data_IF_019381164925
#
_entry.id   IF_019381164925
#
_cell.length_a   1.000
_cell.length_b   1.000
_cell.length_c   1.000
_cell.angle_alpha   90.00
_cell.angle_beta   90.00
_cell.angle_gamma   90.00
#
_symmetry.space_group_name_H-M   'P 1'
#
loop_
_entity.id
_entity.type
_entity.pdbx_description
1 polymer ?
#
# COMPACT_ATOMS: atom_id res chain seq x y z
N UNK A 1 -21.05 5.35 -2.53
CA UNK A 1 -21.09 6.11 -4.10
C UNK A 1 -22.76 6.75 -4.17
N UNK A 2 -23.76 5.20 -4.32
CA UNK A 2 -25.58 6.21 -4.18
C UNK A 2 -25.85 7.42 -3.58
N UNK A 3 -25.26 7.67 -2.40
CA UNK A 3 -25.89 8.53 -1.48
C UNK A 3 -24.86 9.51 -1.85
N UNK A 4 -23.54 9.57 -2.53
CA UNK A 4 -22.89 10.56 -2.69
C UNK A 4 -23.89 11.44 -3.70
N UNK A 5 -24.19 10.60 -5.00
CA UNK A 5 -24.63 11.38 -5.88
C UNK A 5 -26.18 12.00 -5.57
N UNK A 6 -26.97 10.95 -4.52
CA UNK A 6 -28.45 11.68 -4.62
C UNK A 6 -29.02 12.42 -3.16
N UNK A 7 -27.94 12.21 -2.18
CA UNK A 7 -28.30 12.84 -1.00
C UNK A 7 -27.44 14.09 -1.10
N UNK A 8 -27.72 15.04 -0.26
CA UNK A 8 -27.78 16.97 -0.20
C UNK A 8 -25.84 16.39 0.55
N UNK A 9 -25.13 17.15 0.78
CA UNK A 9 -24.18 17.32 1.22
C UNK A 9 -24.17 18.23 2.28
N UNK A 10 -23.60 17.46 3.54
CA UNK A 10 -23.19 16.32 4.05
C UNK A 10 -23.87 15.29 3.68
N UNK A 11 -23.23 14.12 3.85
CA UNK A 11 -23.99 12.71 3.81
C UNK A 11 -24.85 12.51 5.24
N UNK A 12 -25.69 11.81 5.19
CA UNK A 12 -26.10 11.70 6.65
C UNK A 12 -26.98 9.71 6.59
N UNK A 13 -26.66 9.30 8.03
CA UNK A 13 -27.79 8.21 7.89
C UNK A 13 -28.86 8.46 8.73
N UNK A 14 -29.73 7.88 9.31
CA UNK A 14 -30.99 8.15 9.88
C UNK A 14 -31.21 6.72 10.71
N UNK A 15 -30.91 6.72 11.79
CA UNK A 15 -30.52 5.62 12.77
C UNK A 15 -31.31 5.72 14.34
N UNK A 16 -31.70 4.62 14.45
CA UNK A 16 -33.07 4.79 15.64
C UNK A 16 -33.48 6.22 15.95
N UNK A 17 -34.11 6.99 14.87
CA UNK A 17 -34.47 7.96 14.22
C UNK A 17 -34.52 9.36 14.44
N UNK A 18 -32.77 9.34 14.53
CA UNK A 18 -31.75 10.38 14.61
C UNK A 18 -30.77 10.14 13.30
N UNK A 19 -31.01 11.64 12.84
CA UNK A 19 -30.10 11.88 12.18
C UNK A 19 -28.65 12.20 12.02
N UNK A 20 -27.50 11.48 11.86
CA UNK A 20 -26.04 11.97 12.16
C UNK A 20 -25.41 11.81 10.65
N UNK A 21 -24.44 12.65 10.66
CA UNK A 21 -23.71 12.56 9.53
C UNK A 21 -22.48 11.73 9.71
N UNK A 22 -22.03 11.05 8.57
CA UNK A 22 -21.19 10.25 8.11
C UNK A 22 -19.65 10.88 8.17
N UNK A 23 -18.86 10.40 8.51
CA UNK A 23 -17.63 10.64 8.74
C UNK A 23 -16.98 9.23 8.14
N UNK A 24 -16.25 9.84 7.02
CA UNK A 24 -15.70 8.27 6.02
C UNK A 24 -15.01 8.56 4.81
N UNK A 25 -13.91 8.32 4.68
CA UNK A 25 -12.77 8.76 3.33
C UNK A 25 -13.42 8.60 2.15
N UNK A 26 -13.93 9.80 1.63
CA UNK A 26 -15.29 10.09 0.51
C UNK A 26 -14.06 9.93 -0.43
N UNK A 27 -12.80 11.09 -0.44
CA UNK A 27 -12.47 11.77 -1.10
C UNK A 27 -12.04 11.13 -2.77
N UNK A 28 -11.56 9.81 -2.61
CA UNK A 28 -11.62 8.36 -4.04
C UNK A 28 -13.07 8.55 -4.71
N UNK A 29 -14.06 8.63 -3.93
CA UNK A 29 -15.47 8.84 -4.76
C UNK A 29 -15.83 9.53 -5.16
N UNK A 30 -15.41 10.90 -4.88
CA UNK A 30 -15.76 12.53 -4.80
C UNK A 30 -16.05 12.95 -6.46
N UNK A 31 -14.82 12.36 -6.89
CA UNK A 31 -15.03 12.83 -8.16
C UNK A 31 -16.17 12.34 -9.24
N UNK A 32 -16.15 11.15 -9.11
CA UNK A 32 -17.07 10.14 -9.77
C UNK A 32 -18.14 10.19 -9.47
N UNK A 33 -18.93 10.76 -8.07
CA UNK A 33 -20.24 11.33 -7.98
C UNK A 33 -20.64 12.28 -8.41
N UNK A 34 -19.67 13.23 -8.04
CA UNK A 34 -20.10 15.04 -9.02
C UNK A 34 -20.20 14.44 -10.47
N UNK A 35 -19.38 13.31 -11.16
CA UNK A 35 -20.23 13.13 -12.40
C UNK A 35 -21.07 12.15 -12.57
N UNK A 36 -21.78 11.68 -11.48
CA UNK A 36 -23.05 10.91 -10.96
C UNK A 36 -24.41 11.96 -10.59
N UNK A 37 -23.91 13.20 -9.90
CA UNK A 37 -24.51 14.27 -9.64
C UNK A 37 -25.33 15.24 -11.02
N UNK A 38 -24.54 15.15 -12.36
CA UNK A 38 -24.47 16.09 -13.58
C UNK A 38 -25.40 14.73 -14.65
N UNK A 39 -24.63 13.69 -14.58
CA UNK A 39 -24.85 12.48 -15.42
C UNK A 39 -25.77 11.13 -15.11
N UNK A 40 -26.17 11.35 -13.54
CA UNK A 40 -26.34 9.81 -13.15
C UNK A 40 -25.66 8.57 -13.01
N UNK A 41 -26.17 7.60 -12.65
CA UNK A 41 -25.59 6.30 -11.81
C UNK A 41 -24.90 5.83 -12.94
N UNK A 42 -25.33 5.81 -14.23
CA UNK A 42 -24.49 4.58 -15.15
C UNK A 42 -23.37 6.08 -15.60
N UNK A 43 -22.99 7.20 -15.70
CA UNK A 43 -22.22 7.68 -16.06
C UNK A 43 -20.93 7.87 -14.52
N UNK A 44 -21.60 7.84 -13.32
CA UNK A 44 -20.57 8.00 -12.13
C UNK A 44 -19.67 6.47 -12.28
N UNK A 45 -20.40 5.65 -12.09
CA UNK A 45 -19.58 3.84 -12.66
C UNK A 45 -18.77 3.89 -13.68
N UNK A 46 -19.05 4.63 -14.58
CA UNK A 46 -18.30 4.26 -15.61
C UNK A 46 -16.60 5.24 -15.73
N UNK A 47 -17.43 6.13 -15.26
CA UNK A 47 -15.79 7.40 -14.94
C UNK A 47 -15.04 6.75 -13.49
N UNK A 48 -15.60 6.26 -12.57
CA UNK A 48 -15.25 5.94 -11.68
C UNK A 48 -14.18 4.55 -11.89
N UNK A 49 -14.50 3.85 -12.78
CA UNK A 49 -13.58 2.91 -13.28
C UNK A 49 -12.54 3.23 -13.98
N UNK A 50 -12.73 4.86 -15.14
CA UNK A 50 -11.85 5.39 -15.56
C UNK A 50 -10.70 5.69 -14.50
N UNK A 51 -10.99 6.59 -13.75
CA UNK A 51 -10.35 7.19 -12.52
C UNK A 51 -9.79 5.83 -12.25
N UNK A 52 -10.25 4.77 -11.38
CA UNK A 52 -9.02 3.85 -11.00
C UNK A 52 -8.52 3.53 -11.99
N UNK A 53 -8.35 3.06 -13.25
CA UNK A 53 -7.85 2.29 -14.07
C UNK A 53 -6.49 3.57 -14.03
N UNK A 54 -6.62 4.62 -14.56
CA UNK A 54 -6.09 5.63 -14.30
C UNK A 54 -4.51 5.68 -13.52
N UNK A 55 -5.70 5.45 -12.30
CA UNK A 55 -4.76 5.74 -10.57
C UNK A 55 -3.77 4.61 -10.39
N UNK A 56 -4.13 3.25 -10.88
CA UNK A 56 -3.65 2.18 -11.22
C UNK A 56 -2.34 1.73 -12.35
N UNK A 57 -2.60 2.77 -13.39
CA UNK A 57 -1.75 2.82 -14.39
C UNK A 57 -0.97 3.75 -14.21
N UNK A 58 -0.94 4.61 -13.29
CA UNK A 58 -0.02 5.92 -12.68
C UNK A 58 1.20 5.37 -11.79
N UNK A 59 -0.31 4.39 -10.74
CA UNK A 59 0.37 3.27 -9.85
C UNK A 59 1.71 2.32 -10.46
N UNK A 60 1.43 1.81 -11.14
CA UNK A 60 2.22 1.09 -12.35
C UNK A 60 3.39 1.96 -13.05
N UNK A 61 3.59 3.02 -13.46
CA UNK A 61 4.52 3.84 -13.57
C UNK A 61 5.29 4.25 -12.37
N UNK A 62 4.46 4.86 -11.24
CA UNK A 62 5.55 4.82 -9.98
C UNK A 62 6.54 3.18 -9.61
N UNK A 63 5.79 2.30 -9.55
CA UNK A 63 6.80 0.96 -9.62
C UNK A 63 8.13 0.44 -10.04
N UNK A 64 7.90 1.25 -11.55
CA UNK A 64 8.87 0.99 -12.81
C UNK A 64 9.47 2.17 -11.71
N UNK A 65 9.27 3.17 -11.94
CA UNK A 65 10.01 4.39 -11.28
C UNK A 65 10.84 3.55 -9.80
N UNK A 66 9.95 3.58 -8.87
CA UNK A 66 11.17 3.61 -7.68
C UNK A 66 12.35 2.21 -7.95
N UNK A 67 11.72 1.41 -8.55
CA UNK A 67 12.58 -0.05 -8.44
C UNK A 67 14.05 0.69 -9.50
N UNK A 68 13.88 1.80 -10.80
CA UNK A 68 15.04 2.33 -11.56
C UNK A 68 14.85 1.20 -12.38
N UNK A 69 14.10 0.37 -12.69
CA UNK A 69 13.68 -0.89 -13.92
C UNK A 69 15.07 -0.22 -15.47
N UNK A 70 15.66 -0.60 -15.68
CA UNK A 70 16.41 -0.41 -16.81
C UNK A 70 16.10 -1.29 -18.31
N UNK A 71 15.94 -2.27 -18.31
CA UNK A 71 15.44 -3.49 -18.63
C UNK A 71 13.84 -3.58 -18.96
N UNK A 72 13.55 -2.48 -19.35
CA UNK A 72 11.76 -2.41 -19.73
C UNK A 72 11.50 -2.75 -21.38
N UNK A 73 12.58 -2.89 -22.17
CA UNK A 73 12.18 -2.97 -23.44
C UNK A 73 11.80 -4.20 -23.98
N UNK A 74 12.01 -5.24 -23.06
CA UNK A 74 11.80 -6.72 -23.67
C UNK A 74 10.74 -6.93 -22.92
N UNK A 75 9.86 -7.93 -24.00
CA UNK A 75 8.38 -8.53 -23.19
C UNK A 75 8.77 -9.03 -22.15
N UNK A 76 9.48 -10.03 -21.88
CA UNK A 76 9.49 -10.85 -20.68
C UNK A 76 9.53 -10.20 -19.65
N UNK A 77 10.73 -8.96 -19.42
CA UNK A 77 11.08 -8.42 -18.51
C UNK A 77 9.69 -7.83 -18.44
N UNK A 78 8.46 -6.97 -19.35
CA UNK A 78 7.81 -5.99 -19.33
C UNK A 78 6.63 -6.96 -18.45
N UNK A 79 6.42 -8.13 -19.04
CA UNK A 79 5.40 -9.35 -18.31
C UNK A 79 5.81 -9.57 -17.03
N UNK A 80 6.69 -9.58 -16.14
CA UNK A 80 7.00 -9.86 -15.06
C UNK A 80 7.02 -8.89 -14.18
N UNK A 81 7.47 -7.71 -14.59
CA UNK A 81 6.85 -6.56 -13.78
C UNK A 81 5.31 -6.58 -13.55
N UNK A 82 4.93 -6.50 -14.55
CA UNK A 82 3.31 -6.27 -14.37
C UNK A 82 2.61 -7.46 -13.49
N UNK A 83 3.45 -8.80 -13.68
CA UNK A 83 2.72 -9.96 -13.03
C UNK A 83 2.95 -9.55 -11.66
N UNK A 84 4.20 -9.12 -11.08
CA UNK A 84 4.55 -8.57 -9.75
C UNK A 84 3.85 -7.74 -9.23
N UNK A 85 3.17 -6.22 -10.00
CA UNK A 85 2.52 -5.65 -9.38
C UNK A 85 0.80 -6.28 -9.29
N UNK A 86 0.70 -6.61 -10.01
CA UNK A 86 -0.97 -7.50 -10.34
C UNK A 86 -0.86 -8.50 -8.84
N UNK A 87 0.34 -9.46 -8.96
CA UNK A 87 -0.38 -10.50 -8.50
C UNK A 87 0.74 -10.96 -7.18
N UNK A 88 1.36 -10.09 -6.31
CA UNK A 88 2.43 -10.34 -5.65
C UNK A 88 1.70 -10.15 -4.04
N UNK A 89 1.90 -11.64 -3.42
CA UNK A 89 1.27 -11.74 -2.42
C UNK A 89 2.20 -12.04 -1.20
N UNK A 90 1.90 -12.59 0.07
CA UNK A 90 2.42 -13.14 0.81
C UNK A 90 2.21 -14.76 0.80
N UNK A 91 2.88 -15.70 1.54
CA UNK A 91 2.81 -17.19 1.58
C UNK A 91 1.65 -17.54 2.21
N UNK A 92 0.06 -16.96 2.47
CA UNK A 92 -0.83 -16.88 2.96
C UNK A 92 -1.56 -18.62 2.38
N UNK A 93 -1.26 -18.67 1.30
CA UNK A 93 -2.03 -20.38 1.06
C UNK A 93 -1.35 -21.49 1.68
N UNK A 94 0.08 -21.34 2.28
CA UNK A 94 0.74 -22.11 2.93
C UNK A 94 0.40 -22.10 4.82
N UNK A 95 -0.19 -20.32 4.86
CA UNK A 95 -0.41 -19.91 6.26
C UNK A 95 -1.54 -20.89 6.41
N UNK A 96 -2.40 -20.61 6.03
CA UNK A 96 -3.74 -21.08 5.88
C UNK A 96 -4.44 -22.66 6.06
N UNK A 97 -3.23 -23.32 5.33
CA UNK A 97 -3.66 -24.37 5.34
C UNK A 97 -2.32 -25.25 6.86
N UNK A 98 -1.46 -24.45 7.26
CA UNK A 98 -1.08 -24.76 8.73
C UNK A 98 -1.90 -24.59 10.07
N UNK A 99 -2.39 -23.35 9.52
CA UNK A 99 -2.79 -22.87 11.00
C UNK A 99 -4.52 -22.94 10.91
N UNK A 100 -5.39 -23.33 9.81
CA UNK A 100 -6.65 -23.27 9.01
C UNK A 100 -6.79 -24.99 9.03
N UNK A 101 -6.00 -25.50 9.11
CA UNK A 101 -5.87 -27.35 8.63
C UNK A 101 -6.92 -27.90 7.24
N UNK A 102 -6.92 -26.89 6.32
CA UNK A 102 -7.79 -26.93 5.60
C UNK A 102 -7.01 -26.16 4.18
N UNK A 103 -7.31 -27.20 2.90
CA UNK A 103 -6.76 -26.80 1.80
C UNK A 103 -8.05 -25.92 0.69
N UNK A 104 -7.52 -24.19 0.74
CA UNK A 104 -8.39 -23.54 0.35
C UNK A 104 -9.00 -24.05 -0.76
N UNK A 105 -10.12 -23.37 -1.91
CA UNK A 105 -10.49 -23.22 -2.74
C UNK A 105 -10.31 -22.09 -3.43
N UNK A 106 -9.98 -22.28 -4.93
CA UNK A 106 -9.62 -20.81 -5.66
C UNK A 106 -10.30 -19.59 -5.79
N UNK A 107 -11.44 -19.82 -4.88
CA UNK A 107 -12.29 -18.22 -4.58
C UNK A 107 -12.44 -18.39 -3.43
N UNK A 108 -11.81 -18.69 -2.69
CA UNK A 108 -11.81 -18.21 -0.94
C UNK A 108 -10.64 -17.35 -0.52
N UNK A 109 -11.42 -16.27 0.51
CA UNK A 109 -10.46 -15.24 0.69
C UNK A 109 -9.67 -15.82 1.75
N UNK A 110 -7.88 -15.77 1.70
CA UNK A 110 -7.21 -16.53 2.54
C UNK A 110 -6.72 -15.74 3.84
N UNK A 111 -6.03 -15.02 3.18
CA UNK A 111 -5.45 -13.86 4.07
C UNK A 111 -5.94 -13.71 6.07
N UNK A 112 -6.36 -13.64 6.02
CA UNK A 112 -7.11 -14.00 7.79
C UNK A 112 -6.65 -15.07 8.60
N UNK A 113 -5.82 -15.76 7.53
CA UNK A 113 -5.20 -16.65 8.62
C UNK A 113 -4.73 -16.69 9.54
N UNK A 114 -3.94 -15.39 9.88
CA UNK A 114 -3.28 -14.84 10.87
C UNK A 114 -3.80 -14.29 12.37
N UNK A 115 -5.25 -14.73 12.02
CA UNK A 115 -6.31 -13.65 13.10
C UNK A 115 -6.45 -11.89 12.73
N UNK A 116 -5.29 -11.61 13.42
CA UNK A 116 -5.45 -9.33 13.62
C UNK A 116 -4.53 -9.24 12.63
N UNK A 117 -3.58 -10.35 12.11
CA UNK A 117 -2.47 -9.35 11.58
C UNK A 117 -2.46 -10.06 9.88
N UNK A 118 -2.21 -9.16 8.89
CA UNK A 118 -2.78 -9.55 7.60
C UNK A 118 -1.73 -8.42 6.71
N UNK A 119 -1.33 -9.26 5.90
CA UNK A 119 -0.64 -8.26 4.70
C UNK A 119 -1.26 -8.89 3.87
N UNK A 120 -2.60 -8.20 2.71
CA UNK A 120 -3.37 -8.28 1.77
C UNK A 120 -2.32 -8.03 0.45
N UNK A 121 -2.29 -8.99 -0.70
CA UNK A 121 -1.58 -9.28 -2.12
C UNK A 121 -2.35 -8.13 -2.60
N UNK A 122 -1.39 -7.72 -3.89
CA UNK A 122 -1.59 -6.18 -4.40
C UNK A 122 -2.99 -6.06 -5.01
N UNK A 123 -3.67 -7.35 -5.52
CA UNK A 123 -4.62 -7.50 -6.33
C UNK A 123 -5.85 -7.28 -5.24
N UNK A 124 -5.79 -8.31 -4.20
CA UNK A 124 -7.36 -8.10 -2.85
C UNK A 124 -7.25 -6.21 -2.52
N UNK A 125 -5.82 -5.50 -2.27
CA UNK A 125 -5.83 -3.94 -2.45
C UNK A 125 -6.65 -3.44 -3.19
N UNK A 126 -6.94 -3.72 -4.42
CA UNK A 126 -7.57 -3.41 -5.40
C UNK A 126 -9.06 -3.63 -5.21
N UNK A 127 -9.47 -4.86 -4.82
CA UNK A 127 -10.67 -4.99 -4.64
C UNK A 127 -11.21 -5.01 -3.25
N UNK A 128 -10.43 -4.61 -2.36
CA UNK A 128 -11.04 -4.70 -0.95
C UNK A 128 -11.33 -2.92 -0.39
N UNK A 129 -9.86 -2.07 -0.76
CA UNK A 129 -9.84 -1.28 -0.24
C UNK A 129 -8.80 0.05 -1.33
N UNK A 130 -9.97 -0.04 -2.75
CA UNK A 130 -8.55 0.68 -3.88
C UNK A 130 -8.48 2.07 -3.59
N UNK A 131 -9.46 2.92 -3.05
CA UNK A 131 -9.46 4.28 -2.07
C UNK A 131 -8.25 4.51 -1.52
N UNK A 132 -7.55 3.30 -0.48
CA UNK A 132 -6.80 3.25 0.20
C UNK A 132 -5.08 3.29 -0.44
N UNK A 133 -5.35 2.20 -1.47
CA UNK A 133 -4.07 1.33 -2.07
C UNK A 133 -3.63 2.46 -3.30
N UNK A 134 -4.73 3.06 -3.99
CA UNK A 134 -4.19 3.90 -4.95
C UNK A 134 -3.24 4.83 -4.31
N UNK A 135 -4.52 5.96 -3.47
CA UNK A 135 -3.96 6.91 -2.84
C UNK A 135 -1.79 6.05 -2.13
N UNK A 136 -1.89 5.30 -0.92
CA UNK A 136 -0.95 4.66 -0.78
C UNK A 136 0.28 4.67 -2.08
N UNK A 137 -0.28 4.04 -2.98
CA UNK A 137 1.11 3.62 -4.43
C UNK A 137 1.66 5.21 -5.08
N UNK A 138 0.42 6.13 -4.76
CA UNK A 138 1.17 7.04 -5.85
C UNK A 138 2.38 7.95 -4.60
N UNK A 139 1.76 8.21 -3.69
CA UNK A 139 2.45 9.25 -2.40
C UNK A 139 3.41 8.23 -2.30
N UNK A 140 3.91 6.90 -2.24
CA UNK A 140 5.25 6.09 -2.26
C UNK A 140 5.70 6.35 -3.06
N UNK A 141 5.20 6.27 -4.27
CA UNK A 141 6.31 7.21 -5.68
C UNK A 141 6.67 7.91 -5.52
N UNK A 142 6.15 9.45 -4.98
CA UNK A 142 6.58 11.11 -5.21
C UNK A 142 7.45 10.78 -4.06
N UNK A 143 7.41 9.99 -2.77
CA UNK A 143 8.41 10.48 -1.77
C UNK A 143 9.70 10.07 -1.81
N UNK A 144 9.41 8.53 -2.06
CA UNK A 144 10.66 7.74 -2.62
C UNK A 144 11.27 8.30 -3.55
N UNK A 145 10.71 8.41 -4.69
CA UNK A 145 11.82 9.16 -5.58
C UNK A 145 12.32 11.03 -5.16
N UNK A 146 11.63 10.90 -4.47
CA UNK A 146 12.52 12.46 -3.65
C UNK A 146 13.62 12.04 -2.60
N UNK A 147 13.37 10.76 -2.38
CA UNK A 147 14.68 10.36 -1.66
C UNK A 147 15.71 9.86 -2.39
N UNK A 148 15.26 9.19 -3.77
CA UNK A 148 16.52 8.48 -4.39
C UNK A 148 17.29 9.40 -5.34
N UNK A 149 16.33 10.57 -5.40
CA UNK A 149 16.70 11.78 -6.52
C UNK A 149 16.32 13.11 -5.67
N UNK A 150 17.49 14.04 -5.98
CA UNK A 150 17.30 15.56 -5.20
C UNK A 150 15.57 15.96 -6.40
N UNK A 151 14.86 16.47 -5.28
CA UNK A 151 13.42 17.06 -6.72
C UNK A 151 12.73 18.13 -5.78
N UNK A 152 11.85 18.48 -6.47
CA UNK A 152 11.31 19.85 -5.74
C UNK A 152 10.40 19.10 -4.84
N UNK A 153 10.69 19.61 -3.44
CA UNK A 153 9.64 19.06 -2.62
C UNK A 153 8.57 20.15 -2.25
N UNK A 154 8.20 21.01 -2.70
CA UNK A 154 6.56 21.36 -3.05
C UNK A 154 5.76 20.41 -3.76
N UNK A 155 6.09 19.33 -4.82
CA UNK A 155 5.36 18.24 -4.93
C UNK A 155 4.86 17.42 -3.98
N UNK A 156 5.92 16.84 -2.92
CA UNK A 156 5.75 16.03 -1.80
C UNK A 156 4.65 17.14 -1.17
N UNK A 157 4.96 18.08 -0.76
CA UNK A 157 4.32 18.90 -0.03
C UNK A 157 2.78 18.71 -0.56
N UNK A 158 2.50 19.23 -1.52
CA UNK A 158 1.44 18.79 -2.33
C UNK A 158 0.43 17.25 -2.37
N UNK A 159 1.73 16.24 -2.40
CA UNK A 159 1.18 15.28 -2.79
C UNK A 159 0.70 14.86 -1.14
N UNK A 160 0.84 15.04 -0.22
CA UNK A 160 0.88 15.61 1.46
C UNK A 160 -0.13 15.44 2.10
N UNK A 161 -0.85 16.34 1.34
CA UNK A 161 -1.91 17.40 1.41
C UNK A 161 -3.12 16.75 1.21
N UNK A 162 -3.16 16.08 -0.27
CA UNK A 162 -3.92 15.43 -1.33
C UNK A 162 -4.39 13.79 -0.09
N UNK A 163 -3.22 13.45 0.02
CA UNK A 163 -2.81 11.67 0.65
C UNK A 163 -3.81 11.63 2.03
N UNK A 164 -3.79 13.20 2.75
CA UNK A 164 -4.25 13.45 4.09
C UNK A 164 -5.82 13.02 3.86
N UNK A 165 -6.41 14.27 1.91
CA UNK A 165 -7.70 13.89 2.62
C UNK A 165 -8.00 12.61 2.09
N UNK A 166 -7.48 12.09 1.10
CA UNK A 166 -7.43 10.68 0.45
C UNK A 166 -7.49 9.39 1.15
N UNK A 167 -6.17 9.12 2.27
CA UNK A 167 -5.88 8.41 2.73
C UNK A 167 -4.84 8.41 3.87
N UNK A 168 -5.62 8.92 5.21
CA UNK A 168 -5.01 8.92 6.60
C UNK A 168 -3.87 7.59 6.67
N UNK A 169 -4.82 6.72 6.65
CA UNK A 169 -3.56 4.87 6.95
C UNK A 169 -2.52 4.74 5.85
N UNK A 170 -2.76 5.40 4.47
CA UNK A 170 -1.69 5.66 3.39
C UNK A 170 -0.49 6.58 3.52
N UNK A 171 -1.10 7.49 4.30
CA UNK A 171 0.00 8.62 5.01
C UNK A 171 0.79 7.91 5.84
N UNK A 172 0.35 7.21 6.89
CA UNK A 172 1.35 7.19 8.23
C UNK A 172 1.54 5.62 7.87
N UNK A 173 1.58 5.08 6.50
CA UNK A 173 2.46 3.88 6.02
C UNK A 173 3.80 4.51 5.25
N UNK A 174 3.53 6.50 4.75
CA UNK A 174 4.62 6.06 4.36
C UNK A 174 5.10 6.86 4.88
N UNK A 175 5.31 7.41 6.20
CA UNK A 175 5.52 8.33 7.23
C UNK A 175 7.05 7.94 7.24
N UNK A 176 7.51 6.48 8.31
CA UNK A 176 8.76 6.41 7.95
C UNK A 176 9.67 6.63 6.50
N UNK A 177 9.54 6.71 5.25
CA UNK A 177 9.74 7.60 4.10
C UNK A 177 9.95 8.69 4.42
N UNK A 178 9.20 9.54 4.70
CA UNK A 178 9.33 11.33 4.99
C UNK A 178 9.89 11.56 6.29
N UNK A 179 10.19 10.85 7.26
CA UNK A 179 11.58 11.22 8.05
C UNK A 179 12.61 10.88 7.80
N UNK A 180 13.05 9.85 6.96
CA UNK A 180 14.45 9.64 6.01
C UNK A 180 14.29 11.24 5.01
N UNK A 181 12.95 11.51 4.25
CA UNK A 181 13.40 12.33 3.53
C UNK A 181 13.48 13.79 4.15
N UNK A 182 12.68 13.58 5.48
CA UNK A 182 13.24 14.91 6.53
C UNK A 182 14.56 15.23 6.86
N UNK A 183 14.82 13.94 7.17
CA UNK A 183 16.79 14.07 7.49
C UNK A 183 17.62 14.45 6.52
N UNK A 184 17.49 13.59 5.58
CA UNK A 184 18.21 13.56 4.32
C UNK A 184 17.63 15.90 3.95
N UNK A 185 16.87 16.30 3.74
CA UNK A 185 16.21 17.22 3.80
C UNK A 185 16.87 18.39 4.57
N UNK A 186 17.32 18.12 5.97
CA UNK A 186 18.29 18.94 6.97
C UNK A 186 19.79 19.30 6.46
N UNK A 187 19.85 18.36 5.79
CA UNK A 187 21.44 17.94 5.52
C UNK A 187 22.06 19.54 4.58
N UNK A 188 23.47 20.18 5.12
CA UNK A 188 23.53 20.73 4.49
C UNK A 188 23.45 21.43 3.03
N UNK A 189 23.27 20.00 1.98
CA UNK A 189 23.44 20.10 0.55
C UNK A 189 21.70 20.35 0.44
N UNK A 190 20.70 19.98 1.56
CA UNK A 190 19.47 20.07 0.84
C UNK A 190 18.35 20.67 1.63
N UNK A 191 19.17 22.01 2.83
CA UNK A 191 18.32 22.74 3.60
C UNK A 191 17.84 23.87 2.86
N UNK A 192 18.63 24.19 1.83
CA UNK A 192 18.19 25.63 0.93
C UNK A 192 16.31 24.97 0.48
N UNK A 193 15.96 23.85 0.30
CA UNK A 193 14.83 23.82 -0.56
C UNK A 193 13.69 23.45 0.36
N UNK A 194 13.85 23.55 1.26
CA UNK A 194 12.87 23.96 2.56
C UNK A 194 12.24 25.71 2.44
N UNK A 195 13.56 25.94 2.17
CA UNK A 195 12.69 27.27 2.17
C UNK A 195 12.53 28.34 0.88
N UNK A 196 12.32 26.72 -0.18
CA UNK A 196 12.27 27.86 -1.45
C UNK A 196 10.35 28.43 -1.11
N UNK A 197 10.06 29.84 -1.90
CA UNK A 197 8.82 30.43 -1.94
C UNK A 197 8.08 29.01 -2.14
N UNK A 198 7.79 29.21 -3.13
CA UNK A 198 6.99 27.60 -3.51
C UNK A 198 6.63 26.34 -2.25
N UNK A 199 7.43 26.21 -1.60
CA UNK A 199 6.71 25.26 -0.41
C UNK A 199 6.65 25.80 0.76
N UNK A 200 6.92 27.80 0.97
CA UNK A 200 6.54 28.31 1.64
C UNK A 200 5.49 29.08 1.76
N UNK A 201 5.17 28.83 0.40
CA UNK A 201 3.49 29.05 0.14
C UNK A 201 2.49 27.69 0.32
N UNK A 202 2.76 26.68 -0.25
CA UNK A 202 2.25 25.62 0.18
C UNK A 202 1.75 24.62 0.90
N UNK A 203 2.90 24.92 1.96
CA UNK A 203 3.28 24.04 3.27
C UNK A 203 2.01 24.55 4.02
N UNK A 204 1.79 26.17 4.48
CA UNK A 204 0.47 26.46 5.30
C UNK A 204 -0.75 26.14 4.89
N UNK A 205 -1.13 25.91 3.35
CA UNK A 205 -2.60 25.01 2.66
C UNK A 205 -2.05 24.06 3.27
N UNK A 206 -1.21 22.79 3.01
CA UNK A 206 -1.22 21.29 3.12
C UNK A 206 -1.65 21.15 4.73
N UNK A 207 -1.20 22.01 5.37
CA UNK A 207 -1.16 22.02 6.84
C UNK A 207 -2.69 22.16 7.27
N UNK A 208 -3.46 23.43 6.67
CA UNK A 208 -4.84 23.59 6.96
C UNK A 208 -5.57 22.70 6.52
N UNK A 209 -5.42 22.44 5.45
CA UNK A 209 -6.02 21.06 4.77
C UNK A 209 -6.31 20.06 5.85
N UNK A 210 -4.63 19.24 6.22
CA UNK A 210 -4.56 18.67 7.04
C UNK A 210 -5.57 18.95 8.72
N UNK A 211 -5.50 20.23 8.80
CA UNK A 211 -6.37 20.49 10.31
C UNK A 211 -7.58 20.37 9.79
N UNK A 212 -8.21 20.56 9.21
CA UNK A 212 -9.40 20.32 8.45
C UNK A 212 -10.18 19.18 8.62
N UNK A 213 -9.25 18.41 7.69
CA UNK A 213 -9.39 16.64 7.80
C UNK A 213 -9.39 16.15 9.31
N UNK A 214 -8.45 16.27 9.93
CA UNK A 214 -8.33 15.72 11.38
C UNK A 214 -9.92 16.38 12.33
N UNK A 215 -10.14 17.27 11.94
CA UNK A 215 -11.23 17.88 12.72
C UNK A 215 -12.56 17.08 11.91
N UNK A 216 -12.72 16.71 10.66
CA UNK A 216 -13.29 15.84 10.35
C UNK A 216 -13.46 14.26 10.57
N UNK A 217 -12.02 13.39 10.70
CA UNK A 217 -12.35 12.23 11.24
C UNK A 217 -12.41 12.18 12.43
N UNK A 218 -11.64 13.17 13.81
CA UNK A 218 -12.59 13.38 14.45
C UNK A 218 -13.43 13.25 15.19
N UNK A 219 -14.20 13.91 14.21
CA UNK A 219 -16.08 14.18 14.47
C UNK A 219 -16.42 12.56 14.70
N UNK A 220 -15.83 11.45 13.48
CA UNK A 220 -16.10 9.97 14.39
C UNK A 220 -16.45 9.48 15.68
N UNK A 221 -18.08 9.06 16.32
CA UNK A 221 -18.34 8.43 17.04
C UNK A 221 -17.95 7.37 17.52
N UNK A 222 -17.31 6.62 16.53
CA UNK A 222 -17.05 5.39 16.66
C UNK A 222 -15.58 5.50 17.58
N UNK A 223 -15.34 4.76 18.59
CA UNK A 223 -14.53 3.88 19.83
C UNK A 223 -14.03 2.78 18.89
N UNK A 224 -12.82 3.02 18.30
CA UNK A 224 -11.91 1.77 17.81
C UNK A 224 -10.96 0.73 18.92
N UNK A 225 -10.80 -0.47 19.12
CA UNK A 225 -10.06 -0.88 20.01
C UNK A 225 -8.62 -0.79 19.71
N UNK A 226 -7.77 0.35 20.43
CA UNK A 226 -5.86 0.04 20.22
C UNK A 226 -5.07 -0.27 21.31
N UNK A 227 -4.08 -0.53 21.07
CA UNK A 227 -3.45 -1.74 21.81
C UNK A 227 -2.48 -2.33 21.33
N UNK A 228 -1.40 -2.67 22.14
CA UNK A 228 -0.66 -3.79 21.71
C UNK A 228 -1.59 -4.99 21.25
N UNK A 229 -0.50 -5.86 20.62
CA UNK A 229 -1.67 -7.17 20.09
C UNK A 229 -1.72 -8.12 20.99
N UNK A 230 -0.65 -8.02 22.23
CA UNK A 230 -1.19 -8.99 23.15
C UNK A 230 -1.78 -8.17 24.51
N UNK A 231 -2.09 -7.43 24.01
CA UNK A 231 -3.43 -7.43 25.06
C UNK A 231 -4.73 -7.78 24.55
N UNK A 232 -4.81 -8.04 23.08
CA UNK A 232 -6.18 -8.72 22.70
C UNK A 232 -5.84 -10.23 22.35
N UNK A 233 -5.17 -10.84 22.65
CA UNK A 233 -4.89 -12.24 23.14
C UNK A 233 -4.37 -13.04 23.86
N UNK A 234 -5.30 -13.83 23.77
CA UNK A 234 -5.40 -14.67 25.66
C UNK A 234 -3.86 -15.44 26.00
N UNK A 235 -3.35 -16.43 24.66
CA UNK A 235 -2.45 -17.20 25.32
C UNK A 235 -0.96 -16.17 24.52
N UNK A 236 -0.11 -15.88 25.31
CA UNK A 236 1.14 -15.91 24.85
C UNK A 236 1.93 -16.36 23.81
N UNK A 237 2.17 -17.69 24.06
CA UNK A 237 2.86 -19.01 23.13
C UNK A 237 1.89 -18.86 21.65
N UNK A 238 0.73 -19.04 21.70
CA UNK A 238 0.34 -19.12 20.42
C UNK A 238 0.04 -17.54 19.37
N UNK A 239 -0.02 -16.17 19.80
CA UNK A 239 0.64 -15.04 19.56
C UNK A 239 1.90 -15.42 19.35
N UNK A 240 2.74 -15.93 19.63
CA UNK A 240 4.42 -15.78 19.78
C UNK A 240 4.13 -16.79 18.31
N UNK A 241 3.98 -17.89 17.98
CA UNK A 241 3.84 -18.96 17.33
C UNK A 241 3.24 -18.79 15.78
N UNK A 242 2.16 -17.52 16.38
CA UNK A 242 1.39 -17.02 15.21
C UNK A 242 1.89 -15.72 14.61
N UNK A 243 2.69 -14.77 15.20
CA UNK A 243 3.52 -13.36 14.58
C UNK A 243 4.62 -13.93 14.36
N UNK A 244 5.45 -15.25 14.82
CA UNK A 244 6.70 -15.60 14.19
C UNK A 244 6.47 -16.07 12.69
N UNK A 245 5.25 -17.08 12.51
CA UNK A 245 4.76 -17.58 11.63
C UNK A 245 4.52 -16.46 9.91
N UNK A 246 3.83 -15.70 10.71
CA UNK A 246 3.62 -14.52 10.04
C UNK A 246 4.50 -13.73 8.97
N UNK A 247 5.32 -12.79 9.70
CA UNK A 247 6.93 -12.80 9.55
C UNK A 247 7.97 -13.72 8.51
N UNK A 248 7.34 -14.67 8.87
CA UNK A 248 8.50 -15.71 7.94
C UNK A 248 7.50 -16.01 6.80
N UNK A 249 6.79 -15.99 6.58
CA UNK A 249 5.90 -16.69 5.36
C UNK A 249 5.24 -15.13 4.67
N UNK A 250 4.90 -13.89 5.06
CA UNK A 250 4.37 -13.26 4.50
C UNK A 250 5.99 -12.03 4.00
N UNK A 251 7.24 -12.17 4.86
CA UNK A 251 8.64 -11.31 4.19
C UNK A 251 9.54 -11.83 4.18
N UNK A 252 9.32 -12.23 5.58
CA UNK A 252 10.76 -13.64 5.80
C UNK A 252 11.37 -14.15 5.02
N UNK A 253 10.64 -15.00 4.12
CA UNK A 253 11.24 -16.32 3.21
C UNK A 253 11.76 -15.47 1.88
N UNK A 254 10.85 -14.30 1.20
CA UNK A 254 11.35 -13.52 0.06
C UNK A 254 12.60 -12.73 0.71
N UNK A 255 12.74 -12.12 1.56
CA UNK A 255 13.06 -11.15 2.18
C UNK A 255 14.57 -11.70 2.30
N UNK A 256 14.81 -12.93 2.72
CA UNK A 256 16.07 -13.99 3.30
C UNK A 256 16.19 -14.52 1.71
N UNK A 257 15.64 -14.94 0.49
CA UNK A 257 16.26 -14.72 -0.41
C UNK A 257 16.41 -13.79 -1.19
N UNK A 258 15.97 -13.09 -1.01
CA UNK A 258 16.58 -11.52 -2.17
C UNK A 258 18.18 -10.91 -0.79
N UNK A 259 18.14 -10.90 0.27
CA UNK A 259 19.21 -10.83 0.76
C UNK A 259 20.36 -11.85 0.55
N UNK A 260 20.32 -13.33 0.33
CA UNK A 260 20.95 -14.31 -0.31
C UNK A 260 21.62 -14.06 -1.57
N UNK A 261 20.79 -13.45 -2.54
CA UNK A 261 20.95 -13.20 -4.01
C UNK A 261 21.96 -11.73 -3.97
N UNK A 262 21.80 -10.72 -2.85
CA UNK A 262 22.37 -9.64 -2.98
C UNK A 262 23.51 -9.56 -2.46
N UNK A 263 24.55 -10.69 -1.65
CA UNK A 263 25.12 -11.00 -0.91
C UNK A 263 25.89 -11.63 -1.89
N UNK A 264 25.36 -13.03 -2.59
CA UNK A 264 25.83 -13.77 -3.39
C UNK A 264 26.61 -12.87 -4.93
N UNK A 265 25.34 -12.33 -5.15
CA UNK A 265 26.25 -11.66 -6.42
C UNK A 265 26.96 -10.34 -6.04
N UNK A 266 27.27 -9.88 -5.09
CA UNK A 266 28.11 -8.73 -4.87
C UNK A 266 29.40 -9.56 -4.48
N UNK A 267 29.67 -11.30 -4.22
CA UNK A 267 30.94 -12.09 -3.81
C UNK A 267 31.03 -12.46 -5.65
N UNK A 268 30.79 -12.43 -6.39
CA UNK A 268 30.22 -12.97 -7.46
C UNK A 268 31.10 -12.06 -8.27
N UNK A 269 30.76 -10.99 -8.59
CA UNK A 269 31.40 -9.63 -9.09
C UNK A 269 33.04 -9.45 -8.45
N UNK A 270 32.68 -9.46 -7.21
CA UNK A 270 34.31 -8.92 -6.62
C UNK A 270 35.65 -10.50 -7.03
N UNK A 271 35.02 -12.03 -7.08
CA UNK A 271 35.80 -12.88 -7.41
C UNK A 271 36.47 -12.57 -9.02
N UNK A 272 35.46 -12.15 -10.14
CA UNK A 272 35.48 -12.31 -11.07
C UNK A 272 37.04 -11.37 -11.68
N UNK A 273 36.62 -10.19 -10.72
CA UNK A 273 38.08 -8.88 -10.58
C UNK A 273 39.36 -9.57 -10.31
N UNK A 274 39.19 -10.55 -8.81
CA UNK A 274 40.37 -11.22 -8.68
C UNK A 274 41.37 -11.70 -9.36
N UNK A 275 40.62 -11.88 -10.52
CA UNK A 275 41.25 -12.96 -11.91
C UNK A 275 41.49 -12.13 -13.22
N UNK A 276 40.58 -10.87 -13.16
CA UNK A 276 40.94 -10.12 -14.28
C UNK A 276 41.94 -9.11 -13.98
N UNK A 277 42.28 -8.43 -12.76
CA UNK A 277 43.14 -7.23 -12.56
C UNK A 277 43.49 -7.03 -10.77
N UNK A 278 45.05 -6.55 -10.46
CA UNK A 278 45.29 -6.35 -9.29
C UNK A 278 45.07 -5.53 -8.90
N UNK A 279 44.20 -4.93 -8.71
CA UNK A 279 43.74 -3.09 -8.17
C UNK A 279 42.58 -3.00 -7.38
N UNK A 280 42.47 -2.56 -6.52
CA UNK A 280 41.46 -2.29 -5.07
C UNK A 280 40.48 -3.20 -4.79
N UNK A 281 40.42 -3.39 -3.25
CA UNK A 281 39.33 -4.27 -3.08
C UNK A 281 37.74 -2.95 -3.37
N UNK A 282 37.30 -3.99 -5.02
CA UNK A 282 36.13 -3.26 -4.50
C UNK A 282 34.84 -2.92 -3.37
N UNK A 283 34.84 -1.53 -3.61
CA UNK A 283 32.87 -1.32 -3.01
C UNK A 283 32.63 -2.09 -3.04
N UNK A 284 31.76 -2.60 -1.85
CA UNK A 284 30.50 -3.35 -2.08
C UNK A 284 29.32 -2.47 -2.87
N UNK A 285 29.38 -1.18 -2.27
CA UNK A 285 28.69 -0.57 -3.20
C UNK A 285 28.18 -0.42 -5.05
N UNK A 286 29.84 -0.49 -5.51
CA UNK A 286 30.18 -0.42 -6.72
C UNK A 286 29.98 -2.08 -7.22
N UNK A 287 30.27 -3.04 -6.81
CA UNK A 287 29.60 -4.18 -6.78
C UNK A 287 27.83 -4.64 -7.31
N UNK A 288 27.53 -3.70 -6.47
CA UNK A 288 26.16 -4.15 -6.26
C UNK A 288 25.38 -2.87 -7.55
N UNK A 289 26.05 -2.13 -7.61
CA UNK A 289 25.30 -1.09 -8.89
C UNK A 289 25.38 -1.81 -10.15
N UNK A 290 27.08 -2.44 -10.37
CA UNK A 290 26.96 -3.46 -11.34
C UNK A 290 26.30 -4.78 -11.69
N UNK A 291 25.95 -5.63 -10.26
CA UNK A 291 25.70 -6.72 -10.39
C UNK A 291 23.61 -6.45 -10.91
N UNK A 292 23.10 -5.34 -10.08
CA UNK A 292 21.98 -5.49 -10.07
C UNK A 292 21.31 -3.82 -10.36
N UNK A 293 22.40 -2.70 -10.69
CA UNK A 293 21.68 -2.12 -10.94
C UNK A 293 21.24 -1.15 -9.79
N UNK A 294 21.28 -1.25 -8.46
CA UNK A 294 21.11 -0.90 -7.20
C UNK A 294 21.82 0.21 -6.69
N UNK A 295 21.52 1.59 -6.00
CA UNK A 295 22.35 2.48 -5.49
C UNK A 295 21.62 2.26 -3.91
N UNK A 296 22.46 2.86 -2.87
CA UNK A 296 22.88 3.14 -1.93
C UNK A 296 21.23 3.19 -1.25
N UNK A 297 20.77 4.50 -1.66
CA UNK A 297 19.71 5.05 -1.31
C UNK A 297 18.08 3.92 -1.49
N UNK A 298 18.58 3.15 -2.26
CA UNK A 298 17.35 2.03 -2.62
C UNK A 298 17.61 1.09 -1.17
N UNK A 299 18.79 0.31 -0.94
CA UNK A 299 18.82 -0.38 0.27
C UNK A 299 18.30 0.18 1.61
N UNK A 300 19.10 1.61 1.46
CA UNK A 300 18.02 2.45 2.59
C UNK A 300 16.51 2.08 3.07
N UNK A 301 16.21 2.39 2.22
CA UNK A 301 14.39 2.11 1.59
C UNK A 301 14.10 0.93 1.96
N UNK A 302 14.89 -0.50 1.26
CA UNK A 302 14.49 -1.14 1.66
C UNK A 302 14.01 -1.88 3.28
N UNK A 303 16.08 -1.32 3.72
CA UNK A 303 15.83 -1.23 5.30
C UNK A 303 14.53 -0.58 5.72
N UNK A 304 14.18 0.31 5.48
CA UNK A 304 12.74 1.31 6.12
C UNK A 304 12.02 0.39 6.00
N UNK A 305 11.59 0.08 4.59
CA UNK A 305 10.27 -1.27 4.14
C UNK A 305 9.98 -2.55 5.31
N UNK A 306 11.62 -3.02 5.48
CA UNK A 306 11.87 -4.29 6.20
C UNK A 306 11.27 -4.30 7.86
N UNK A 307 12.18 -2.93 8.18
CA UNK A 307 11.76 -2.47 9.70
C UNK A 307 10.00 -2.05 10.01
N UNK A 308 9.48 -1.52 8.54
CA UNK A 308 8.13 -0.73 9.01
C UNK A 308 7.72 -2.38 8.81
N UNK A 309 7.38 -2.76 8.00
CA UNK A 309 6.21 -4.49 8.01
C UNK A 309 6.61 -5.03 9.02
N UNK A 310 7.80 -5.26 9.74
CA UNK A 310 8.17 -6.12 11.10
C UNK A 310 7.24 -5.45 12.12
N UNK A 311 7.10 -4.39 12.33
CA UNK A 311 6.79 -3.61 13.49
C UNK A 311 5.46 -3.38 13.28
N UNK A 312 4.58 -3.37 12.72
CA UNK A 312 3.52 -2.82 12.10
C UNK A 312 1.91 -4.18 12.80
N UNK A 313 2.71 -5.05 13.04
CA UNK A 313 1.51 -6.38 13.27
C UNK A 313 1.99 -6.31 15.03
N UNK A 314 2.42 -5.87 15.65
CA UNK A 314 2.69 -5.34 17.11
C UNK A 314 1.84 -4.31 17.68
N UNK A 315 1.09 -3.63 16.80
CA UNK A 315 -0.14 -2.52 17.26
C UNK A 315 -1.58 -3.04 16.83
N UNK A 316 -2.53 -3.02 17.64
CA UNK A 316 -3.99 -2.61 17.03
C UNK A 316 -4.66 -1.30 16.75
N UNK A 317 -5.15 -1.48 15.60
CA UNK A 317 -6.20 -0.35 15.72
C UNK A 317 -6.79 -0.87 14.70
N UNK A 318 -8.94 -0.92 15.35
CA UNK A 318 -9.66 -1.38 14.87
C UNK A 318 -10.39 -2.77 15.09
N UNK A 319 -11.58 -2.68 14.66
CA UNK A 319 -11.95 -4.25 15.12
C UNK A 319 -10.91 -5.15 14.66
N UNK A 320 -10.33 -5.53 13.66
CA UNK A 320 -9.69 -5.99 12.65
C UNK A 320 -8.23 -5.76 12.30
N UNK A 321 -7.44 -5.00 13.32
CA UNK A 321 -6.27 -4.35 12.82
C UNK A 321 -6.35 -3.72 11.14
N UNK A 322 -7.53 -2.58 11.27
CA UNK A 322 -6.41 -1.89 10.04
C UNK A 322 -5.59 -0.88 9.79
N UNK A 323 -4.60 -0.87 10.63
CA UNK A 323 -3.08 -0.32 10.72
C UNK A 323 -2.55 -1.32 10.39
N UNK A 324 -2.52 -2.57 10.14
CA UNK A 324 -1.64 -3.47 9.54
C UNK A 324 -1.87 -3.48 8.12
N UNK A 325 -3.01 -3.38 7.56
CA UNK A 325 -3.25 -3.80 6.56
C UNK A 325 -3.42 -2.76 5.73
N UNK A 326 -3.57 -1.58 6.42
CA UNK A 326 -3.65 -0.37 5.12
C UNK A 326 -2.55 0.18 5.35
N UNK A 327 -1.66 0.67 6.58
CA UNK A 327 -0.28 0.98 6.57
C UNK A 327 0.64 0.55 6.27
N UNK A 328 0.81 -1.02 5.93
CA UNK A 328 1.85 -1.78 5.30
C UNK A 328 1.50 -1.29 3.63
N UNK A 329 0.82 -1.23 3.23
CA UNK A 329 0.60 -0.66 1.66
C UNK A 329 1.63 -0.26 0.98
N UNK A 330 1.96 1.17 1.27
CA UNK A 330 3.67 2.02 0.80
C UNK A 330 4.87 0.80 1.27
N UNK A 331 5.22 0.07 2.24
CA UNK A 331 6.34 -1.15 2.19
C UNK A 331 6.21 -2.08 1.21
N UNK A 332 4.98 -2.36 1.20
CA UNK A 332 4.68 -3.93 0.45
C UNK A 332 5.01 -3.22 -1.31
N UNK A 333 4.34 -2.35 -1.60
CA UNK A 333 4.48 -2.11 -2.56
C UNK A 333 6.04 -1.71 -2.77
N UNK A 334 6.85 -1.37 -2.25
CA UNK A 334 8.40 -0.97 -2.48
C UNK A 334 9.17 -2.30 -2.43
N UNK A 335 8.59 -3.14 -1.64
CA UNK A 335 9.42 -4.60 -1.26
C UNK A 335 9.56 -5.35 -2.66
N UNK A 336 7.76 -4.85 -3.33
CA UNK A 336 7.64 -5.57 -4.52
C UNK A 336 8.11 -5.00 -5.91
N UNK A 337 8.44 -3.75 -5.79
CA UNK A 337 9.17 -2.72 -7.01
C UNK A 337 10.87 -3.20 -6.74
N UNK A 338 11.28 -3.63 -5.91
CA UNK A 338 12.81 -4.37 -5.52
C UNK A 338 12.49 -5.61 -5.50
N UNK A 339 12.03 -6.38 -5.70
CA UNK A 339 11.88 -7.49 -6.01
C UNK A 339 11.92 -8.00 -7.93
N UNK A 340 10.99 -6.96 -7.84
CA UNK A 340 11.14 -6.54 -9.62
C UNK A 340 12.47 -6.49 -10.04
N UNK A 341 12.91 -5.51 -9.51
CA UNK A 341 14.41 -4.75 -9.76
C UNK A 341 15.51 -6.29 -9.80
N UNK A 342 15.55 -6.97 -8.49
CA UNK A 342 16.41 -7.93 -8.98
C UNK A 342 16.13 -8.84 -9.85
N UNK A 343 14.61 -8.98 -10.17
CA UNK A 343 14.41 -10.07 -11.09
C UNK A 343 14.60 -9.78 -12.60
N UNK A 344 14.60 -8.63 -12.69
CA UNK A 344 14.72 -8.33 -14.39
C UNK A 344 16.01 -7.62 -14.74
N UNK A 345 16.77 -6.46 -13.78
CA UNK A 345 17.82 -5.78 -13.93
C UNK A 345 19.29 -6.28 -13.25
N UNK A 346 18.97 -7.82 -13.14
CA UNK A 346 19.88 -8.38 -12.73
C UNK A 346 21.15 -9.21 -13.97
N UNK A 347 22.61 -8.84 -13.65
CA UNK A 347 23.63 -8.91 -14.65
C UNK A 347 23.11 -10.40 -15.34
N UNK A 348 23.43 -10.67 -16.25
CA UNK A 348 22.95 -11.91 -17.05
C UNK A 348 23.76 -13.33 -16.42
N UNK A 349 25.37 -12.84 -16.06
CA UNK A 349 26.25 -13.95 -15.46
C UNK A 349 25.53 -14.33 -14.22
N UNK A 350 25.39 -12.99 -13.23
CA UNK A 350 24.67 -13.14 -11.58
C UNK A 350 23.53 -13.88 -11.97
N UNK A 351 22.45 -13.71 -13.06
CA UNK A 351 21.65 -15.04 -12.95
C UNK A 351 21.54 -16.14 -13.30
N UNK A 352 22.81 -16.48 -14.09
CA UNK A 352 22.99 -17.94 -14.36
C UNK A 352 23.72 -18.64 -13.53
N UNK A 353 24.26 -18.01 -12.49
CA UNK A 353 25.42 -18.39 -11.77
C UNK A 353 24.08 -19.05 -10.50
N UNK A 354 23.51 -17.96 -10.09
CA UNK A 354 22.17 -18.11 -8.99
C UNK A 354 21.06 -18.62 -9.40
N UNK A 355 20.98 -19.18 -10.53
CA UNK A 355 19.62 -19.60 -11.58
C UNK A 355 18.79 -20.43 -10.34
N UNK A 356 19.33 -21.16 -9.59
CA UNK A 356 18.52 -21.93 -8.41
C UNK A 356 17.96 -21.36 -7.52
N UNK A 357 18.58 -20.14 -7.37
CA UNK A 357 18.28 -19.67 -6.04
C UNK A 357 16.92 -18.37 -6.31
N UNK A 358 16.90 -18.08 -7.74
CA UNK A 358 16.47 -17.33 -8.93
C UNK A 358 15.04 -18.13 -8.94
N UNK A 359 15.10 -19.17 -8.98
CA UNK A 359 14.18 -20.26 -9.56
C UNK A 359 13.31 -20.41 -8.30
N UNK A 360 14.03 -20.63 -7.08
CA UNK A 360 13.13 -20.69 -5.67
C UNK A 360 12.43 -19.70 -5.60
N UNK A 361 12.91 -18.14 -5.66
CA UNK A 361 12.55 -16.81 -5.68
C UNK A 361 11.35 -16.96 -6.53
N UNK A 362 10.94 -17.68 -7.85
CA UNK A 362 9.47 -17.75 -8.53
C UNK A 362 8.92 -18.53 -7.82
N UNK A 363 9.40 -19.84 -7.33
CA UNK A 363 8.66 -20.74 -6.75
C UNK A 363 7.44 -19.95 -5.73
N UNK A 364 8.52 -19.17 -5.04
CA UNK A 364 7.66 -18.72 -3.54
C UNK A 364 6.75 -17.39 -4.08
N UNK A 365 7.07 -16.85 -5.34
CA UNK A 365 6.58 -15.45 -5.43
C UNK A 365 5.00 -16.41 -6.58
N UNK A 366 4.76 -17.84 -6.69
CA UNK A 366 3.86 -18.27 -7.86
C UNK A 366 3.26 -18.71 -6.55
N UNK A 367 3.55 -19.59 -5.20
CA UNK A 367 2.44 -19.74 -4.18
C UNK A 367 2.34 -18.24 -3.57
N UNK A 368 2.94 -17.28 -3.45
CA UNK A 368 2.51 -16.28 -2.79
C UNK A 368 1.80 -15.46 -3.86
N UNK A 369 1.25 -15.99 -4.62
CA UNK A 369 0.31 -15.06 -6.22
C UNK A 369 -0.95 -15.52 -5.54
N UNK A 370 -1.40 -16.91 -4.99
CA UNK A 370 -2.25 -18.08 -4.60
C UNK A 370 -3.49 -16.85 -4.65
N UNK A 371 -3.25 -15.75 -3.49
CA UNK A 371 -4.59 -14.68 -3.15
C UNK A 371 -5.11 -13.56 -3.94
N UNK A 372 -3.93 -13.05 -4.71
CA UNK A 372 -4.33 -12.59 -5.68
C UNK A 372 -5.10 -13.24 -6.83
N UNK A 373 -4.59 -14.65 -7.06
CA UNK A 373 -5.45 -15.54 -8.17
C UNK A 373 -6.60 -15.47 -8.02
N UNK A 374 -6.85 -15.91 -6.28
CA UNK A 374 -8.34 -16.21 -5.94
C UNK A 374 -8.97 -15.47 -5.85
N UNK A 375 -8.66 -13.88 -5.76
CA UNK A 375 -9.65 -12.54 -5.99
C UNK A 375 -10.28 -12.59 -7.05
N UNK A 376 -8.94 -12.69 -8.55
CA UNK A 376 -9.63 -12.85 -9.71
C UNK A 376 -10.68 -13.94 -10.15
N UNK A 377 -10.25 -14.94 -9.70
CA UNK A 377 -11.34 -16.40 -9.60
C UNK A 377 -12.50 -15.73 -9.58
N UNK A 378 -12.72 -15.28 -8.29
CA UNK A 378 -14.13 -15.01 -7.45
C UNK A 378 -14.89 -13.99 -8.52
N UNK A 379 -13.89 -12.92 -8.84
CA UNK A 379 -14.46 -11.61 -9.92
C UNK A 379 -14.95 -12.25 -11.13
N UNK A 380 -14.04 -12.92 -11.48
CA UNK A 380 -14.44 -13.38 -12.78
C UNK A 380 -16.00 -14.25 -12.77
N UNK A 381 -16.27 -14.86 -11.65
CA UNK A 381 -17.64 -15.66 -11.61
C UNK A 381 -18.65 -14.51 -11.74
N UNK A 382 -18.61 -13.71 -11.25
CA UNK A 382 -19.42 -12.42 -10.96
C UNK A 382 -19.94 -11.40 -11.41
N UNK A 383 -18.53 -11.12 -13.21
CA UNK A 383 -18.09 -10.07 -13.37
C UNK A 383 -19.39 -9.76 -14.51
N UNK A 384 -19.59 -8.02 -14.22
CA UNK A 384 -20.30 -7.35 -15.14
C UNK A 384 -19.91 -5.81 -15.54
N UNK A 385 -20.19 -6.06 -16.92
CA UNK A 385 -19.49 -4.44 -17.46
C UNK A 385 -20.82 -3.61 -16.78
N UNK A 386 -22.17 -4.25 -17.40
CA UNK A 386 -23.04 -3.05 -16.73
C UNK A 386 -22.69 -2.43 -15.12
N UNK A 387 -23.07 -1.42 -14.54
CA UNK A 387 -23.01 -1.11 -12.90
C UNK A 387 -24.35 -1.95 -12.41
N UNK A 388 -23.96 -2.41 -11.33
CA UNK A 388 -25.20 -2.93 -10.66
C UNK A 388 -26.66 -2.16 -11.06
N UNK A 389 -27.68 -2.38 -11.07
CA UNK A 389 -28.98 -2.35 -10.55
C UNK A 389 -29.20 -1.43 -9.68
N UNK A 390 -29.53 -0.06 -9.21
CA UNK A 390 -29.40 1.05 -8.07
C UNK A 390 -30.59 0.71 -7.23
N UNK A 391 -31.49 -0.06 -7.25
CA UNK A 391 -32.25 -1.01 -6.48
C UNK A 391 -31.45 -2.00 -5.86
N UNK A 392 -30.59 -2.65 -5.82
CA UNK A 392 -30.00 -3.70 -5.34
C UNK A 392 -28.81 -2.90 -4.57
N UNK A 393 -28.76 -1.91 -4.49
CA UNK A 393 -26.90 -0.86 -3.73
C UNK A 393 -28.02 -0.38 -2.73
N UNK A 394 -27.79 -0.80 -1.69
CA UNK A 394 -28.26 -0.38 -0.06
C UNK A 394 -27.67 1.14 -0.44
N UNK A 395 -28.63 1.70 0.61
CA UNK A 395 -29.01 3.60 1.03
C UNK A 395 -28.24 3.67 2.73
N UNK A 396 -27.56 4.78 2.92
CA UNK A 396 -27.75 4.96 4.16
C UNK A 396 -28.72 5.06 5.07
N UNK A 397 -29.95 5.81 4.27
CA UNK A 397 -31.51 5.86 4.97
C UNK A 397 -32.30 4.77 5.15
N UNK A 398 -32.15 3.39 5.30
CA UNK A 398 -32.77 2.17 5.10
C UNK A 398 -32.02 0.95 6.21
N UNK A 399 -31.18 1.58 7.03
CA UNK A 399 -30.68 1.03 7.63
C UNK A 399 -30.83 0.30 9.11
N UNK A 400 -31.07 -1.44 9.31
CA UNK A 400 -31.52 -1.75 10.11
C UNK A 400 -30.19 -1.73 11.74
N UNK A 401 -30.36 -2.24 12.76
CA UNK A 401 -29.43 -2.45 13.59
C UNK A 401 -28.46 -3.51 13.91
N UNK A 402 -28.67 -4.36 13.19
CA UNK A 402 -27.38 -5.00 12.57
C UNK A 402 -26.23 -4.96 11.51
N UNK A 403 -26.25 -3.52 11.17
CA UNK A 403 -24.70 -3.12 10.14
C UNK A 403 -23.77 -2.53 11.49
N UNK A 404 -23.13 -3.64 11.74
CA UNK A 404 -22.09 -3.07 12.86
C UNK A 404 -20.95 -2.29 11.90
N UNK A 405 -20.78 -2.49 10.86
CA UNK A 405 -19.38 -1.59 9.74
C UNK A 405 -20.46 -0.06 9.71
N UNK A 406 -21.40 0.13 9.86
CA UNK A 406 -21.97 1.45 9.81
C UNK A 406 -22.43 2.12 11.17
N UNK A 407 -22.45 1.76 12.12
CA UNK A 407 -21.93 2.42 13.74
C UNK A 407 -20.61 3.41 13.44
N UNK A 408 -19.60 2.43 12.46
CA UNK A 408 -18.10 2.87 12.92
C UNK A 408 -17.89 4.24 11.96
N UNK A 409 -18.91 5.03 10.95
CA UNK A 409 -18.43 5.64 10.75
C UNK A 409 -20.01 6.77 11.19
N UNK A 410 -20.46 6.84 11.98
CA UNK A 410 -21.21 8.01 12.83
C UNK A 410 -20.19 9.38 13.19
N UNK A 411 -21.39 10.44 12.55
CA UNK A 411 -20.57 11.40 13.41
C UNK A 411 -21.41 12.14 14.52
N UNK A 412 -20.57 13.04 14.90
CA UNK A 412 -21.31 13.94 15.78
C UNK A 412 -21.57 15.42 15.22
N UNK A 413 -22.72 15.60 15.55
CA UNK A 413 -23.45 16.81 14.68
C UNK A 413 -22.60 17.86 15.23
N UNK A 414 -22.74 17.89 16.68
CA UNK A 414 -21.75 18.71 17.72
C UNK A 414 -20.64 18.63 17.81
N UNK A 415 -19.89 18.26 16.73
CA UNK A 415 -18.42 18.49 16.34
C UNK A 415 -17.74 19.40 15.85
N UNK A 416 -16.48 20.26 16.19
CA UNK A 416 -16.35 21.32 15.34
C UNK A 416 -16.24 21.50 14.24
N UNK A 417 -16.26 20.41 13.13
CA UNK A 417 -16.18 20.35 11.89
C UNK A 417 -17.27 20.71 11.50
N UNK A 418 -18.57 19.58 11.58
CA UNK A 418 -19.84 20.03 11.34
C UNK A 418 -20.62 21.16 11.67
N UNK A 419 -20.42 21.62 12.95
CA UNK A 419 -20.93 23.38 13.38
C UNK A 419 -20.50 24.24 12.50
N UNK A 420 -19.03 24.15 12.08
CA UNK A 420 -18.68 25.00 11.46
C UNK A 420 -17.71 25.07 10.13
N UNK A 421 -17.85 24.12 9.59
CA UNK A 421 -16.81 23.89 8.57
C UNK A 421 -18.17 23.40 7.37
N UNK A 422 -18.88 22.28 7.96
CA UNK A 422 -19.79 20.91 7.06
C UNK A 422 -21.03 21.48 7.04
N UNK A 423 -21.34 22.63 7.27
CA UNK A 423 -22.85 23.25 6.89
C UNK A 423 -23.46 23.11 5.18
#
# INVERSE_FOLDING_TARGET
MKDLIFQDWPITLTFDQVTRPIVYYFAYYLPAAAVGKLWGWAAANRFLFGWTACGVGLALAWFVRIGRLRHTTDLGSVMTVVAIFCLAGGLDFIGYIVFQHNVPLLTYHIEFWANYVEYSSQTTLLYWVPQHTIAAWLITGIVVDAILEPRDLSIVVIALAASIIWSPFGLLGVSPYLLVLAAMSLGPTRRATLFQPRILLVAPFALWIGLIHLLFINANLGRFPTGFIWDFIKNPIDLASTLAAFWLLEIGIVGLLVLIILIRGIIEVKSERLFTSAIAPADWKMALERAFGIVPSQLLVLLVCVISLSMLPIYKVGTYNDLVMRTSIPSLFILWAMVGKILVDSSQHIQQRLGRIYGLLLVVFGLGSYSSMSEIARSIERYSWQPPAISTVATTSTLNKEDFFKLQRMGNPQAPFFRYLGK
#
